data_IF_654941678589
#
_entry.id   IF_654941678589
#
_cell.length_a   1.000
_cell.length_b   1.000
_cell.length_c   1.000
_cell.angle_alpha   90.00
_cell.angle_beta   90.00
_cell.angle_gamma   90.00
#
_symmetry.space_group_name_H-M   'P 1'
#
loop_
_entity.id
_entity.type
_entity.pdbx_description
1 polymer ?
#
# COMPACT_ATOMS: atom_id res chain seq x y z
N UNK A 1 16.76 0.63 33.95
CA UNK A 1 15.58 1.77 33.71
C UNK A 1 14.79 1.20 32.63
N UNK A 2 13.50 1.10 33.31
CA UNK A 2 12.20 0.55 32.50
C UNK A 2 12.05 1.84 31.47
N UNK A 3 11.60 3.22 32.08
CA UNK A 3 12.02 3.81 31.29
C UNK A 3 12.76 4.27 30.11
N UNK A 4 14.25 3.88 30.36
CA UNK A 4 15.16 3.52 28.72
C UNK A 4 14.27 2.94 27.73
N UNK A 5 13.55 1.93 27.83
CA UNK A 5 12.89 0.56 27.01
C UNK A 5 12.04 1.51 26.51
N UNK A 6 11.17 1.83 27.52
CA UNK A 6 9.44 2.39 27.08
C UNK A 6 10.37 3.51 25.85
N UNK A 7 10.60 4.90 26.20
CA UNK A 7 11.44 5.56 25.42
C UNK A 7 12.48 4.66 23.54
N UNK A 8 13.04 3.76 24.02
CA UNK A 8 13.42 3.30 23.08
C UNK A 8 12.70 2.13 21.90
N UNK A 9 11.53 2.04 22.38
CA UNK A 9 10.44 1.41 21.52
C UNK A 9 9.21 2.36 21.05
N UNK A 10 9.52 3.47 21.66
CA UNK A 10 8.57 4.54 21.19
C UNK A 10 9.33 5.30 20.20
N UNK A 11 10.45 5.47 20.27
CA UNK A 11 11.36 5.99 19.02
C UNK A 11 11.39 5.33 18.22
N UNK A 12 11.62 4.17 18.13
CA UNK A 12 11.53 2.64 16.87
C UNK A 12 10.38 2.61 16.42
N UNK A 13 9.24 3.27 16.61
CA UNK A 13 7.78 2.84 16.19
C UNK A 13 7.63 4.38 15.52
N UNK A 14 8.38 5.58 16.09
CA UNK A 14 7.96 6.83 14.90
C UNK A 14 9.46 6.96 13.90
N UNK A 15 10.08 6.23 14.46
CA UNK A 15 11.43 5.99 12.68
C UNK A 15 10.62 5.37 12.13
N UNK A 16 9.45 4.41 12.02
CA UNK A 16 9.09 2.99 11.70
C UNK A 16 8.08 4.01 10.60
N UNK A 17 7.35 4.89 11.26
CA UNK A 17 6.41 5.77 10.76
C UNK A 17 7.03 6.75 9.90
N UNK A 18 8.14 7.62 10.34
CA UNK A 18 9.09 8.57 9.38
C UNK A 18 9.63 7.52 8.23
N UNK A 19 9.57 6.85 7.64
CA UNK A 19 10.28 5.50 7.00
C UNK A 19 8.62 4.82 5.54
N UNK A 20 8.07 5.13 6.40
CA UNK A 20 6.42 4.45 5.67
C UNK A 20 6.10 5.69 5.01
N UNK A 21 6.13 7.23 5.87
CA UNK A 21 5.60 8.45 5.09
C UNK A 21 6.90 9.21 3.87
N UNK A 22 8.19 8.69 4.34
CA UNK A 22 8.76 9.10 3.26
C UNK A 22 8.46 8.11 1.99
N UNK A 23 8.59 6.80 2.08
CA UNK A 23 8.40 6.23 1.06
C UNK A 23 6.77 6.47 0.30
N UNK A 24 5.89 7.08 1.38
CA UNK A 24 4.52 7.14 0.35
C UNK A 24 5.01 8.90 -0.63
N UNK A 25 5.43 9.69 0.46
CA UNK A 25 5.72 10.68 -0.33
C UNK A 25 6.82 10.42 -1.78
N UNK A 26 7.93 9.84 -1.94
CA UNK A 26 8.76 9.24 -2.53
C UNK A 26 7.57 8.77 -4.07
N UNK A 27 6.32 7.90 -3.81
CA UNK A 27 5.88 7.60 -4.77
C UNK A 27 4.10 8.14 -4.87
N UNK A 28 4.22 9.60 -4.65
CA UNK A 28 3.42 10.24 -4.94
C UNK A 28 3.16 10.44 -6.79
N UNK A 29 4.05 10.65 -7.40
CA UNK A 29 4.03 10.39 -8.54
C UNK A 29 3.85 9.33 -9.12
N UNK A 30 3.86 7.90 -8.28
CA UNK A 30 3.66 6.57 -9.17
C UNK A 30 2.49 6.45 -9.43
N UNK A 31 2.16 6.03 -10.89
CA UNK A 31 0.82 5.91 -11.01
C UNK A 31 0.32 4.62 -10.44
N UNK A 32 -1.15 4.29 -10.07
CA UNK A 32 -1.79 3.76 -9.03
C UNK A 32 -1.25 3.22 -7.86
N UNK A 33 -0.49 4.08 -7.19
CA UNK A 33 0.08 3.68 -6.04
C UNK A 33 -0.59 4.34 -4.79
N UNK A 34 -0.73 3.14 -3.96
CA UNK A 34 -1.58 3.33 -2.68
C UNK A 34 -0.92 3.70 -1.46
N UNK A 35 -1.24 4.46 -0.72
CA UNK A 35 -0.74 4.82 0.38
C UNK A 35 -0.77 4.22 1.32
N UNK A 36 0.02 3.85 2.61
CA UNK A 36 0.77 2.84 3.25
C UNK A 36 0.91 3.31 4.85
N UNK A 37 0.14 2.88 5.59
CA UNK A 37 0.24 3.34 7.08
C UNK A 37 0.41 2.24 8.31
N UNK A 38 1.70 2.61 8.90
CA UNK A 38 1.95 2.04 9.98
C UNK A 38 1.12 1.84 11.49
N UNK A 39 0.77 0.94 11.49
CA UNK A 39 0.05 0.41 12.59
C UNK A 39 0.90 -0.17 13.78
N UNK A 40 0.07 0.30 15.25
CA UNK A 40 0.82 0.08 16.31
C UNK A 40 0.03 -0.50 17.45
N UNK A 41 0.61 -1.35 18.55
CA UNK A 41 -0.14 -2.13 19.26
C UNK A 41 0.64 -1.53 20.58
N UNK A 42 0.11 -1.62 21.74
CA UNK A 42 0.95 -1.23 22.69
C UNK A 42 1.22 -2.84 23.53
N UNK A 43 2.22 -2.80 24.50
CA UNK A 43 3.20 -4.18 24.84
C UNK A 43 2.28 -4.65 25.92
N UNK A 44 2.37 -5.54 26.22
CA UNK A 44 1.80 -6.25 27.55
C UNK A 44 2.08 -5.73 28.80
N UNK A 45 0.85 -5.78 29.74
CA UNK A 45 1.13 -4.94 31.14
C UNK A 45 1.97 -5.49 32.31
N UNK A 46 2.78 -5.08 33.10
CA UNK A 46 3.09 -5.64 34.08
C UNK A 46 2.30 -5.31 35.43
N UNK A 47 1.95 -6.07 35.77
CA UNK A 47 0.82 -5.61 36.93
C UNK A 47 1.63 -6.35 38.35
N UNK A 48 1.95 -4.92 38.83
CA UNK A 48 2.54 -5.22 40.02
C UNK A 48 1.87 -5.41 41.79
N UNK A 49 0.39 -5.04 41.24
CA UNK A 49 -0.86 -5.47 41.87
C UNK A 49 -1.65 -5.39 41.34
N UNK A 50 -2.69 -6.69 41.34
CA UNK A 50 -3.76 -6.84 40.59
C UNK A 50 -5.22 -6.29 41.55
N UNK A 51 -5.63 -5.10 40.39
CA UNK A 51 -7.39 -4.95 41.15
C UNK A 51 -7.67 -5.82 41.97
N UNK A 52 -8.18 -5.81 42.84
CA UNK A 52 -9.10 -6.50 43.61
C UNK A 52 -8.64 -7.45 45.13
N UNK A 53 -6.88 -7.10 45.28
CA UNK A 53 -6.24 -7.93 46.17
C UNK A 53 -6.68 -7.38 47.96
N UNK A 54 -6.52 -8.32 48.30
CA UNK A 54 -6.91 -7.95 49.46
C UNK A 54 -5.59 -7.15 50.59
N UNK A 55 -5.42 -6.34 50.73
CA UNK A 55 -3.95 -5.91 51.96
C UNK A 55 -4.07 -6.72 53.07
N UNK A 56 -2.63 -7.21 53.36
CA UNK A 56 -2.64 -8.28 54.23
C UNK A 56 -2.24 -7.42 55.67
N UNK A 57 -2.39 -6.34 55.67
CA UNK A 57 -2.50 -5.26 56.92
C UNK A 57 -3.79 -5.62 57.79
N UNK A 58 -4.48 -4.72 56.78
CA UNK A 58 -5.91 -3.68 57.06
C UNK A 58 -7.41 -5.14 56.42
N UNK A 59 -6.91 -6.12 55.31
CA UNK A 59 -8.31 -6.87 55.05
C UNK A 59 -8.79 -5.77 54.14
N UNK A 60 -8.90 -4.86 53.93
CA UNK A 60 -9.10 -3.72 52.89
C UNK A 60 -9.24 -4.41 51.36
N UNK A 61 -9.56 -4.25 50.77
CA UNK A 61 -9.30 -4.49 48.80
C UNK A 61 -8.90 -3.49 48.27
N UNK A 62 -7.97 -3.33 47.75
CA UNK A 62 -7.02 -2.57 46.64
C UNK A 62 -8.45 -2.22 45.81
N UNK A 63 -8.92 -0.71 45.18
CA UNK A 63 -9.54 -0.80 44.42
C UNK A 63 -9.10 -0.33 43.01
N UNK A 64 -8.03 -0.50 43.16
CA UNK A 64 -6.72 -0.01 41.94
C UNK A 64 -6.14 -0.53 41.82
N UNK A 65 -5.48 -1.83 40.99
CA UNK A 65 -3.81 -2.33 40.88
C UNK A 65 -3.20 -0.84 40.28
N UNK A 66 -1.91 -1.89 40.20
CA UNK A 66 -0.58 -0.72 39.67
C UNK A 66 -0.02 -1.96 38.07
N UNK A 67 -0.68 -0.90 37.64
CA UNK A 67 -0.35 -1.23 35.65
C UNK A 67 0.40 -0.71 35.13
N UNK A 68 1.22 -1.11 34.37
CA UNK A 68 2.70 -0.26 34.13
C UNK A 68 2.68 -0.80 32.50
N UNK A 69 2.46 -0.21 31.39
CA UNK A 69 2.88 -0.75 29.72
C UNK A 69 4.37 -1.00 29.75
N UNK A 70 4.72 -1.55 28.95
CA UNK A 70 5.66 -2.09 28.20
C UNK A 70 6.19 -1.03 27.36
N UNK A 71 5.16 -0.45 26.59
CA UNK A 71 6.19 0.21 25.25
C UNK A 71 4.90 -0.33 24.27
N UNK A 72 5.41 0.20 23.20
CA UNK A 72 4.83 -0.22 22.13
C UNK A 72 5.71 -0.69 21.06
N UNK A 73 4.98 -1.72 20.03
CA UNK A 73 5.53 -2.32 18.49
C UNK A 73 5.08 -2.10 17.57
N UNK A 74 5.64 -1.91 16.49
CA UNK A 74 4.71 -2.48 14.75
C UNK A 74 3.91 -3.62 15.19
N UNK A 75 2.46 -3.42 14.81
CA UNK A 75 1.68 -4.64 14.35
C UNK A 75 1.34 -4.62 13.18
N UNK A 76 1.67 -4.01 12.18
CA UNK A 76 1.41 -3.51 10.63
C UNK A 76 1.94 -2.43 9.84
N UNK A 77 2.28 -2.44 8.55
CA UNK A 77 2.14 -1.77 7.77
C UNK A 77 1.04 -2.05 6.58
N UNK A 78 -0.17 -1.17 6.56
CA UNK A 78 -1.82 -1.91 6.02
C UNK A 78 -1.43 -0.27 4.19
N UNK A 79 -2.09 -1.17 3.95
CA UNK A 79 -1.99 -0.50 2.60
C UNK A 79 -3.77 0.35 2.67
N UNK A 80 -3.70 1.67 2.22
CA UNK A 80 -5.31 2.46 2.12
C UNK A 80 -5.80 2.30 0.77
N UNK A 81 -6.26 1.52 0.25
CA UNK A 81 -7.13 1.12 -0.88
C UNK A 81 -7.92 2.33 -1.19
N UNK A 82 -7.77 3.22 -2.04
CA UNK A 82 -8.17 4.60 -2.59
C UNK A 82 -8.32 4.92 -3.71
N UNK A 83 -9.44 4.96 -4.52
CA UNK A 83 -8.94 5.45 -5.90
C UNK A 83 -8.11 7.08 -6.19
N UNK A 84 -7.07 6.88 -6.79
CA UNK A 84 -6.31 8.53 -7.52
C UNK A 84 -7.13 9.14 -8.01
N UNK A 85 -6.67 10.32 -8.73
CA UNK A 85 -6.98 11.38 -9.68
C UNK A 85 -6.78 10.28 -10.57
N UNK A 86 -8.02 10.98 -12.16
CA UNK A 86 -7.47 10.31 -13.17
C UNK A 86 -7.07 11.71 -14.79
N UNK A 87 -5.64 11.01 -14.35
CA UNK A 87 -4.98 12.29 -15.39
C UNK A 87 -5.41 11.72 -16.86
N UNK A 88 -4.95 12.49 -17.45
CA UNK A 88 -5.40 12.71 -18.83
C UNK A 88 -4.17 12.88 -19.99
N UNK A 89 -3.79 11.40 -20.25
CA UNK A 89 -2.23 11.56 -20.36
C UNK A 89 -2.16 11.73 -22.27
N UNK A 90 -3.62 11.28 -22.69
CA UNK A 90 -3.32 10.90 -24.33
C UNK A 90 -2.59 9.63 -24.70
N UNK A 91 -1.80 9.07 -24.01
CA UNK A 91 -1.64 7.45 -24.61
C UNK A 91 -2.53 6.66 -24.79
N UNK A 92 -1.84 6.09 -26.44
CA UNK A 92 -3.06 5.29 -26.77
C UNK A 92 -3.18 3.67 -26.31
N UNK A 93 -2.09 3.66 -25.51
CA UNK A 93 -1.85 2.04 -24.40
C UNK A 93 -2.54 2.78 -23.06
N UNK A 94 -2.42 4.01 -22.92
CA UNK A 94 -2.24 4.49 -21.27
C UNK A 94 -3.61 4.25 -20.76
N UNK A 95 -3.83 3.44 -19.86
CA UNK A 95 -5.07 2.49 -19.56
C UNK A 95 -5.34 3.12 -17.81
N UNK A 96 -6.78 3.49 -17.55
CA UNK A 96 -7.07 3.57 -15.82
C UNK A 96 -8.09 2.93 -15.59
N UNK A 97 -7.80 2.49 -14.21
CA UNK A 97 -9.28 1.82 -14.03
C UNK A 97 -10.16 2.52 -13.43
N UNK A 98 -11.45 2.79 -13.63
CA UNK A 98 -12.12 3.85 -12.69
C UNK A 98 -13.67 2.85 -11.88
N UNK A 99 -13.02 2.96 -10.57
CA UNK A 99 -13.28 1.53 -10.19
C UNK A 99 -12.34 0.49 -9.21
N UNK A 100 -12.84 -0.58 -8.82
CA UNK A 100 -12.33 -1.88 -8.38
C UNK A 100 -11.44 -2.53 -8.76
N UNK A 101 -10.32 -2.97 -9.19
CA UNK A 101 -10.00 -3.85 -10.50
C UNK A 101 -8.18 -4.31 -10.29
N UNK A 102 -7.86 -5.14 -10.86
CA UNK A 102 -6.16 -4.99 -10.83
C UNK A 102 -5.87 -5.50 -12.55
N UNK A 103 -5.07 -5.64 -13.37
CA UNK A 103 -4.62 -5.87 -14.41
C UNK A 103 -4.01 -6.77 -14.14
N UNK A 104 -3.91 -8.39 -14.85
CA UNK A 104 -3.50 -9.51 -14.23
C UNK A 104 -2.33 -9.42 -15.61
N UNK A 105 -0.84 -9.81 -15.06
CA UNK A 105 0.30 -9.59 -15.87
C UNK A 105 0.76 -11.46 -15.67
N UNK A 106 1.47 -11.88 -16.55
CA UNK A 106 2.55 -12.93 -16.61
C UNK A 106 3.75 -12.48 -16.24
N UNK A 107 4.67 -12.83 -15.28
CA UNK A 107 5.83 -12.60 -14.73
C UNK A 107 6.44 -13.59 -15.23
N UNK A 108 8.08 -13.46 -15.43
CA UNK A 108 8.97 -14.29 -15.95
C UNK A 108 8.98 -15.41 -15.39
N UNK A 109 8.47 -16.08 -14.09
CA UNK A 109 8.26 -17.11 -13.62
C UNK A 109 7.45 -17.86 -14.20
N UNK A 110 6.82 -17.57 -14.83
CA UNK A 110 5.23 -17.88 -15.39
C UNK A 110 4.18 -17.68 -14.38
N UNK A 111 4.14 -17.19 -13.25
CA UNK A 111 2.82 -16.88 -12.00
C UNK A 111 2.25 -15.66 -12.40
N UNK A 112 0.98 -15.57 -12.48
CA UNK A 112 0.01 -14.24 -12.41
C UNK A 112 0.53 -13.13 -11.19
N UNK A 113 1.20 -12.05 -11.94
CA UNK A 113 1.28 -10.92 -11.11
C UNK A 113 -0.08 -10.02 -11.58
N UNK A 114 -0.11 -9.25 -10.39
CA UNK A 114 -1.42 -8.17 -10.23
C UNK A 114 -0.97 -6.56 -10.45
N UNK A 115 -1.61 -5.59 -11.38
CA UNK A 115 -0.82 -4.06 -11.15
C UNK A 115 -1.85 -3.38 -11.26
N UNK A 116 -1.92 -2.34 -10.94
CA UNK A 116 -3.02 -1.36 -11.16
C UNK A 116 -2.56 -0.08 -11.87
N UNK A 117 -1.17 -0.14 -12.32
CA UNK A 117 -0.58 0.66 -13.58
C UNK A 117 -0.73 0.61 -14.71
N UNK A 118 -1.18 1.24 -15.48
CA UNK A 118 -1.71 1.01 -16.56
C UNK A 118 -1.39 1.75 -18.08
N UNK A 119 0.10 2.17 -17.14
CA UNK A 119 1.53 2.67 -17.90
C UNK A 119 1.74 1.66 -19.37
N UNK A 120 0.82 1.23 -20.15
CA UNK A 120 1.00 0.10 -20.89
C UNK A 120 1.64 0.37 -22.09
N UNK A 121 2.82 -0.54 -22.81
CA UNK A 121 3.10 0.04 -23.62
C UNK A 121 3.41 -1.65 -25.13
N UNK A 122 3.37 -1.49 -26.23
CA UNK A 122 3.75 -2.07 -27.24
C UNK A 122 4.96 -2.69 -27.33
N UNK A 123 5.12 -3.96 -27.16
CA UNK A 123 6.62 -4.55 -27.26
C UNK A 123 6.69 -5.07 -29.17
N UNK A 124 8.33 -5.42 -29.44
CA UNK A 124 8.22 -5.60 -30.81
C UNK A 124 7.46 -6.55 -31.34
N UNK A 125 7.11 -7.52 -30.81
CA UNK A 125 6.34 -8.86 -31.66
C UNK A 125 4.46 -8.25 -31.10
N UNK A 126 4.83 -6.62 -31.13
CA UNK A 126 3.08 -6.41 -31.03
C UNK A 126 2.45 -6.45 -29.72
N UNK A 127 2.95 -7.19 -29.10
CA UNK A 127 2.32 -7.76 -27.23
C UNK A 127 2.45 -6.30 -26.88
N UNK A 128 0.98 -6.14 -25.43
CA UNK A 128 0.42 -5.37 -24.52
C UNK A 128 1.46 -5.27 -23.77
N UNK A 129 2.55 -4.71 -22.79
CA UNK A 129 3.45 -5.36 -21.98
C UNK A 129 3.34 -4.01 -20.83
N UNK A 130 3.70 -4.41 -19.90
CA UNK A 130 4.02 -3.00 -18.90
C UNK A 130 4.75 -2.70 -19.36
N UNK A 131 5.47 -1.37 -18.86
CA UNK A 131 6.82 -0.92 -18.70
C UNK A 131 8.15 -1.43 -18.39
N UNK A 132 7.70 -2.68 -17.51
CA UNK A 132 8.75 -3.32 -16.94
C UNK A 132 8.76 -4.54 -18.16
N UNK A 133 8.38 -4.84 -19.38
CA UNK A 133 7.96 -5.70 -20.24
C UNK A 133 7.11 -6.96 -20.24
N UNK A 134 6.40 -7.22 -19.09
CA UNK A 134 5.41 -8.11 -18.77
C UNK A 134 4.22 -8.21 -19.58
N UNK A 135 3.76 -8.95 -19.97
CA UNK A 135 2.67 -9.39 -20.74
C UNK A 135 1.48 -9.22 -20.11
N UNK A 136 0.63 -8.07 -20.45
CA UNK A 136 -0.80 -8.28 -19.40
C UNK A 136 -1.55 -9.07 -20.44
N UNK A 137 -2.54 -10.02 -19.31
CA UNK A 137 -3.07 -10.88 -19.67
C UNK A 137 -4.77 -10.47 -19.94
N UNK A 138 -5.68 -10.99 -20.81
CA UNK A 138 -5.41 -12.07 -22.04
C UNK A 138 -4.06 -11.34 -22.73
N UNK A 139 -3.28 -12.05 -23.55
CA UNK A 139 -2.58 -11.50 -24.53
C UNK A 139 -2.73 -11.36 -25.66
N UNK A 140 -3.26 -9.75 -26.10
CA UNK A 140 -3.54 -9.14 -26.79
C UNK A 140 -2.50 -8.64 -27.88
N UNK A 141 -2.17 -9.17 -29.52
CA UNK A 141 -1.23 -8.63 -29.98
C UNK A 141 -1.95 -7.74 -31.10
N UNK A 142 -1.48 -6.27 -30.65
CA UNK A 142 -1.12 -5.71 -32.43
C UNK A 142 -0.62 -5.76 -33.38
N UNK A 143 -1.46 -5.96 -34.86
CA UNK A 143 -1.25 -6.03 -35.93
C UNK A 143 -0.65 -4.37 -36.20
N UNK A 144 0.74 -4.70 -36.73
CA UNK A 144 1.94 -3.90 -37.08
C UNK A 144 1.22 -2.62 -38.52
N UNK A 145 0.40 -3.43 -39.01
CA UNK A 145 -0.77 -2.40 -39.73
C UNK A 145 -1.48 -1.48 -39.40
N UNK A 146 -1.59 -2.18 -37.94
CA UNK A 146 -2.61 -1.03 -37.05
C UNK A 146 -2.73 0.25 -37.57
N UNK A 147 -3.10 1.29 -37.65
CA UNK A 147 -3.44 2.90 -38.20
C UNK A 147 -3.18 3.48 -36.26
N UNK A 148 -4.53 2.83 -35.70
CA UNK A 148 -4.88 3.25 -34.26
C UNK A 148 -5.70 2.14 -33.46
N UNK A 149 -5.50 2.23 -32.27
CA UNK A 149 -6.19 1.62 -31.33
C UNK A 149 -7.42 2.15 -30.34
N UNK A 150 -8.18 1.99 -30.52
CA UNK A 150 -9.78 2.19 -29.52
C UNK A 150 -9.67 0.94 -28.41
N UNK A 151 -9.78 1.73 -27.20
CA UNK A 151 -10.54 0.68 -25.84
C UNK A 151 -11.58 1.05 -25.32
N UNK A 152 -12.89 0.49 -25.22
CA UNK A 152 -14.17 0.88 -25.08
C UNK A 152 -13.98 0.56 -23.52
N UNK A 153 -14.70 1.06 -22.77
CA UNK A 153 -15.29 0.68 -21.09
C UNK A 153 -15.04 -0.65 -20.62
N UNK A 154 -15.88 -1.66 -21.44
CA UNK A 154 -15.77 -2.78 -21.16
C UNK A 154 -14.24 -3.35 -21.54
N UNK A 155 -13.45 -2.82 -21.70
CA UNK A 155 -12.00 -3.08 -22.44
C UNK A 155 -11.53 -4.04 -23.88
N UNK A 156 -12.78 -3.89 -24.54
CA UNK A 156 -12.81 -4.35 -25.79
C UNK A 156 -11.88 -3.62 -27.05
N UNK A 157 -10.44 -4.39 -26.82
CA UNK A 157 -9.24 -3.69 -28.09
C UNK A 157 -10.14 -3.62 -29.59
N UNK A 158 -10.08 -2.34 -30.24
CA UNK A 158 -10.60 -2.84 -31.30
C UNK A 158 -9.43 -1.68 -32.10
N UNK A 159 -8.98 -2.43 -33.41
CA UNK A 159 -8.07 -2.04 -33.99
C UNK A 159 -8.48 -1.63 -35.64
N UNK A 160 -7.65 -0.35 -35.81
CA UNK A 160 -8.52 0.89 -37.15
C UNK A 160 -7.24 0.27 -38.11
N UNK A 161 -7.68 -0.45 -39.42
CA UNK A 161 -6.19 -0.33 -40.62
C UNK A 161 -6.82 1.09 -42.08
N UNK A 162 -6.04 0.82 -42.46
CA UNK A 162 -5.92 1.93 -44.00
C UNK A 162 -6.97 1.40 -44.90
N UNK A 163 -6.69 -0.35 -45.07
CA UNK A 163 -7.77 -0.91 -46.28
C UNK A 163 -9.00 -0.94 -45.93
N UNK A 164 -9.21 -1.49 -44.55
CA UNK A 164 -10.82 -1.48 -44.10
C UNK A 164 -11.46 -0.32 -43.20
N UNK A 165 -12.89 0.02 -43.61
CA UNK A 165 -13.57 0.85 -42.61
C UNK A 165 -14.30 0.14 -41.57
N UNK A 166 -14.53 -1.36 -41.48
CA UNK A 166 -14.43 -1.97 -40.06
C UNK A 166 -13.39 -2.05 -38.93
N UNK A 167 -13.55 -1.81 -37.93
CA UNK A 167 -12.46 -1.97 -36.70
C UNK A 167 -12.52 -3.62 -36.65
N UNK A 168 -11.25 -4.21 -36.48
CA UNK A 168 -11.08 -5.48 -36.17
C UNK A 168 -10.92 -5.54 -34.28
N UNK A 169 -11.53 -6.77 -34.00
CA UNK A 169 -11.85 -6.94 -32.24
C UNK A 169 -10.53 -7.71 -32.16
N UNK A 170 -9.58 -7.35 -31.37
CA UNK A 170 -8.24 -8.20 -31.35
C UNK A 170 -8.17 -9.04 -30.31
N UNK A 171 -9.04 -8.55 -28.74
CA UNK A 171 -9.18 -9.08 -27.74
C UNK A 171 -10.42 -8.19 -26.84
N UNK A 172 -10.15 -8.86 -25.54
CA UNK A 172 -10.94 -7.72 -24.41
C UNK A 172 -9.95 -8.19 -22.98
N UNK A 173 -10.08 -7.21 -22.78
CA UNK A 173 -8.88 -7.17 -20.84
C UNK A 173 -10.18 -7.96 -20.15
N UNK A 174 -9.18 -8.07 -19.22
CA UNK A 174 -10.32 -8.86 -18.39
C UNK A 174 -9.78 -8.24 -16.68
N UNK A 175 -10.18 -8.10 -15.90
CA UNK A 175 -9.87 -7.21 -14.29
C UNK A 175 -9.86 -8.58 -13.50
N UNK A 176 -8.47 -8.38 -12.57
CA UNK A 176 -8.95 -9.62 -11.36
C UNK A 176 -9.60 -8.29 -10.33
N UNK A 177 -10.59 -9.16 -9.08
CA UNK A 177 -10.68 -8.35 -8.14
C UNK A 177 -10.44 -9.65 -7.01
N UNK A 178 -10.20 -9.11 -5.55
CA UNK A 178 -9.87 -10.09 -4.60
C UNK A 178 -10.97 -9.70 -3.38
N UNK A 179 -11.32 -10.82 -2.58
CA UNK A 179 -11.94 -10.89 -1.56
C UNK A 179 -11.51 -9.82 -0.42
N UNK A 180 -10.12 -9.62 -0.29
CA UNK A 180 -8.99 -8.95 0.40
C UNK A 180 -8.31 -9.00 -0.38
N UNK A 181 -8.03 -7.08 -0.82
CA UNK A 181 -7.14 -6.86 -1.51
C UNK A 181 -5.79 -6.25 -0.39
N UNK A 182 -5.89 -6.03 0.36
CA UNK A 182 -5.31 -5.94 1.50
C UNK A 182 -4.01 -6.81 2.40
N UNK A 183 -4.52 -8.26 1.76
CA UNK A 183 -3.42 -9.52 1.96
C UNK A 183 -2.65 -9.59 0.59
N UNK A 184 -2.80 -8.60 -0.33
CA UNK A 184 -1.98 -8.82 -1.58
C UNK A 184 -0.22 -8.58 -1.09
N UNK A 185 0.63 -9.35 -1.77
CA UNK A 185 2.01 -8.81 -1.26
C UNK A 185 2.79 -8.28 -2.17
N UNK A 186 3.10 -6.99 -2.23
CA UNK A 186 3.94 -6.55 -3.25
C UNK A 186 5.14 -6.84 -3.06
N UNK A 187 5.09 -6.85 -4.59
CA UNK A 187 6.44 -7.57 -4.73
C UNK A 187 7.78 -6.73 -5.46
N UNK A 188 7.23 -5.31 -5.63
CA UNK A 188 8.07 -4.09 -6.11
C UNK A 188 7.74 -4.01 -7.85
N UNK A 189 7.79 -2.42 -8.63
CA UNK A 189 7.00 -2.13 -9.50
C UNK A 189 6.02 -2.10 -9.68
N UNK A 190 5.20 -1.61 -8.68
CA UNK A 190 3.54 -1.85 -8.41
C UNK A 190 3.01 -2.96 -8.66
N UNK A 191 3.72 -4.38 -8.55
CA UNK A 191 3.30 -5.44 -9.16
C UNK A 191 2.88 -5.94 -7.47
N UNK A 192 1.52 -6.89 -7.43
CA UNK A 192 1.31 -7.62 -6.41
C UNK A 192 0.63 -9.16 -6.91
N UNK A 193 1.46 -10.11 -5.88
CA UNK A 193 1.20 -11.20 -5.47
C UNK A 193 0.48 -12.00 -5.24
N UNK A 194 -1.00 -12.89 -5.26
CA UNK A 194 -2.40 -13.64 -4.81
C UNK A 194 -1.18 -14.25 -3.67
N UNK A 195 -1.98 -14.33 -2.21
CA UNK A 195 -1.85 -14.84 -1.20
C UNK A 195 -2.63 -15.86 -0.36
N UNK A 196 -2.62 -16.35 0.15
CA UNK A 196 -3.69 -17.00 1.31
C UNK A 196 -4.79 -16.12 2.37
N UNK A 197 -4.04 -14.64 2.25
CA UNK A 197 -4.79 -13.46 3.30
C UNK A 197 -5.50 -12.71 1.88
N UNK A 198 -5.02 -12.73 0.57
CA UNK A 198 -5.95 -11.66 -0.28
C UNK A 198 -7.03 -13.07 -0.84
N UNK A 199 -6.68 -14.19 -0.60
CA UNK A 199 -8.19 -15.07 -1.10
C UNK A 199 -7.89 -15.30 -3.14
N UNK A 200 -8.52 -16.28 -3.25
CA UNK A 200 -8.39 -16.46 -5.20
C UNK A 200 -8.51 -15.10 -5.86
N UNK A 201 -8.14 -15.13 -6.84
CA UNK A 201 -7.91 -13.61 -8.30
C UNK A 201 -9.42 -14.27 -8.30
N UNK A 202 -10.56 -13.37 -8.50
CA UNK A 202 -11.88 -13.14 -9.39
C UNK A 202 -11.55 -12.66 -10.81
N UNK A 203 -11.59 -13.25 -11.75
CA UNK A 203 -11.48 -12.69 -13.26
C UNK A 203 -12.85 -12.43 -13.91
N UNK A 204 -13.14 -11.06 -13.80
CA UNK A 204 -14.66 -10.63 -14.73
C UNK A 204 -14.45 -9.31 -15.76
N UNK A 205 -14.61 -9.47 -16.82
CA UNK A 205 -15.13 -8.15 -17.72
C UNK A 205 -14.84 -6.98 -16.52
N UNK A 206 -14.34 -6.04 -17.32
CA UNK A 206 -14.30 -4.43 -17.14
C UNK A 206 -15.99 -4.22 -16.89
N UNK A 207 -16.48 -3.74 -15.66
CA UNK A 207 -18.34 -2.99 -15.29
C UNK A 207 -19.00 -4.57 -15.25
N UNK A 208 -18.17 -5.22 -15.17
CA UNK A 208 -19.30 -7.08 -14.48
C UNK A 208 -18.80 -7.22 -12.99
N UNK A 209 -19.07 -7.79 -12.40
CA UNK A 209 -19.26 -8.09 -10.75
C UNK A 209 -19.07 -7.00 -10.15
N UNK A 210 -19.10 -5.85 -10.00
CA UNK A 210 -18.84 -4.93 -9.15
C UNK A 210 -17.47 -4.18 -9.33
N UNK A 211 -16.48 -4.45 -10.73
CA UNK A 211 -15.38 -3.98 -11.39
C UNK A 211 -15.41 -2.86 -11.85
N UNK A 212 -14.72 -2.12 -11.87
CA UNK A 212 -14.60 -0.91 -12.11
C UNK A 212 -14.46 -0.70 -13.80
N UNK A 213 -14.66 -0.12 -14.69
CA UNK A 213 -14.85 0.26 -16.13
C UNK A 213 -13.32 0.78 -16.18
N UNK A 214 -12.82 0.87 -18.01
CA UNK A 214 -11.81 0.95 -18.22
C UNK A 214 -11.64 2.17 -18.70
N UNK A 215 -10.87 3.29 -19.05
CA UNK A 215 -10.34 4.48 -19.63
C UNK A 215 -9.47 4.77 -20.02
N UNK A 216 -9.29 5.07 -21.61
CA UNK A 216 -8.79 5.17 -22.44
C UNK A 216 -7.37 6.52 -22.42
N UNK A 217 -6.57 6.81 -22.65
CA UNK A 217 -5.84 7.71 -22.82
C UNK A 217 -5.82 8.78 -21.02
N UNK A 218 -5.88 7.66 -20.42
CA UNK A 218 -5.69 8.27 -18.36
C UNK A 218 -5.03 7.43 -17.94
N UNK A 219 -4.30 7.71 -17.14
CA UNK A 219 -3.64 7.18 -16.12
C UNK A 219 -4.26 7.67 -14.36
N UNK A 220 -4.18 6.46 -13.16
CA UNK A 220 -4.50 6.68 -12.24
C UNK A 220 -3.39 7.36 -11.53
N UNK A 221 -3.33 8.45 -10.96
CA UNK A 221 -2.59 9.11 -9.60
C UNK A 221 -2.44 8.65 -8.91
N UNK A 222 -1.33 8.53 -7.83
CA UNK A 222 -1.14 8.01 -6.51
C UNK A 222 -2.48 8.98 -5.93
N UNK A 223 -2.88 7.67 -4.64
CA UNK A 223 -3.98 8.50 -3.80
C UNK A 223 -2.96 9.35 -2.57
N UNK A 224 -1.58 9.43 -2.84
CA UNK A 224 -1.07 10.03 -1.55
C UNK A 224 -1.20 11.62 -1.38
N UNK A 225 -1.83 12.02 -0.64
CA UNK A 225 -2.06 13.54 -0.02
C UNK A 225 -0.87 14.24 0.31
N UNK A 226 -0.14 14.75 -0.51
CA UNK A 226 1.93 14.91 0.36
C UNK A 226 1.12 16.37 1.11
N UNK A 227 0.82 16.61 1.65
CA UNK A 227 -0.29 17.97 2.54
C UNK A 227 -0.63 16.94 4.10
N UNK A 228 -1.04 15.87 3.61
CA UNK A 228 -1.23 15.42 4.77
C UNK A 228 -0.17 14.75 5.42
N UNK A 229 0.48 13.73 4.59
CA UNK A 229 1.84 12.97 4.58
C UNK A 229 2.87 13.70 5.56
N UNK A 230 3.49 15.27 5.03
CA UNK A 230 3.74 16.42 5.44
C UNK A 230 4.06 16.80 6.70
N UNK A 231 2.15 16.62 7.01
CA UNK A 231 2.20 16.79 8.12
C UNK A 231 1.96 15.91 9.53
N UNK A 232 2.30 14.66 9.11
CA UNK A 232 2.32 13.16 9.66
C UNK A 232 3.73 12.97 9.82
N UNK A 233 4.50 13.49 9.18
CA UNK A 233 6.24 13.31 9.30
C UNK A 233 6.74 14.22 9.73
N UNK A 234 6.34 15.70 10.29
CA UNK A 234 6.52 16.45 11.42
C UNK A 234 6.33 16.00 12.99
N UNK A 235 4.91 15.27 12.56
CA UNK A 235 4.36 14.81 13.79
C UNK A 235 5.19 13.71 14.49
N UNK A 236 5.46 12.70 13.56
CA UNK A 236 6.66 11.41 13.82
C UNK A 236 7.90 11.84 14.17
N UNK A 237 8.33 13.07 13.36
CA UNK A 237 9.88 13.79 14.10
C UNK A 237 9.63 14.15 15.15
N UNK A 238 8.57 15.16 15.93
CA UNK A 238 8.37 15.81 17.05
C UNK A 238 8.47 14.38 18.15
N UNK A 239 7.45 13.27 17.65
CA UNK A 239 7.76 12.04 18.44
C UNK A 239 9.34 11.66 19.09
N UNK A 240 9.28 11.22 17.49
CA UNK A 240 11.00 10.80 17.63
C UNK A 240 11.98 11.71 19.01
N UNK A 241 11.87 13.35 18.76
CA UNK A 241 12.27 14.22 19.31
C UNK A 241 12.15 14.26 20.77
N UNK A 242 10.82 13.85 21.19
CA UNK A 242 10.28 14.12 22.55
C UNK A 242 10.89 12.60 22.93
N UNK A 243 10.91 11.50 22.41
CA UNK A 243 11.04 10.26 23.09
C UNK A 243 12.85 10.26 23.27
N UNK A 244 13.66 10.59 22.06
CA UNK A 244 15.49 11.25 22.49
C UNK A 244 15.13 11.86 24.02
N UNK A 245 14.40 12.86 24.10
CA UNK A 245 15.00 14.15 24.99
C UNK A 245 14.40 12.50 26.43
N UNK A 246 13.39 12.50 26.74
CA UNK A 246 13.01 11.67 27.13
C UNK A 246 14.31 10.55 27.95
N UNK A 247 15.10 10.03 27.01
CA UNK A 247 16.39 9.74 27.19
C UNK A 247 17.19 9.99 27.54
N UNK A 248 17.46 11.23 27.36
CA UNK A 248 19.01 12.30 27.73
C UNK A 248 18.10 12.61 28.85
N UNK A 249 17.16 12.88 29.79
CA UNK A 249 16.67 12.98 31.16
C UNK A 249 17.07 11.78 31.90
N UNK A 250 16.63 10.56 31.62
CA UNK A 250 16.59 9.15 32.28
C UNK A 250 18.32 9.06 32.01
N UNK A 251 18.98 9.49 31.54
CA UNK A 251 20.66 9.73 31.36
C UNK A 251 21.09 10.82 32.72
N UNK A 252 20.99 11.27 32.79
CA UNK A 252 20.94 12.65 33.52
C UNK A 252 20.17 12.53 34.64
N UNK A 253 19.50 11.29 35.10
CA UNK A 253 19.22 11.31 36.65
C UNK A 253 19.90 9.94 37.38
N UNK A 254 20.28 9.37 36.04
CA UNK A 254 21.41 7.91 36.27
C UNK A 254 22.50 8.85 36.87
N UNK A 255 23.17 9.74 35.59
CA UNK A 255 24.68 10.26 36.24
C UNK A 255 24.27 11.38 37.62
N UNK A 256 23.08 12.28 37.59
CA UNK A 256 23.14 12.89 39.65
C UNK A 256 23.44 11.57 39.92
N UNK A 257 22.66 9.85 39.98
CA UNK A 257 22.75 9.17 41.05
C UNK A 257 24.15 8.76 41.42
N UNK A 258 25.04 8.43 40.34
CA UNK A 258 26.36 8.17 40.12
C UNK A 258 27.41 9.06 41.18
N UNK A 259 26.90 10.56 40.68
CA UNK A 259 27.56 11.88 41.56
C UNK A 259 27.04 11.74 43.01
N UNK A 260 26.57 10.88 43.99
CA UNK A 260 25.80 10.65 45.51
C UNK A 260 26.80 9.81 45.84
N UNK A 261 27.97 9.95 45.28
CA UNK A 261 29.32 8.93 46.18
C UNK A 261 30.29 9.28 46.86
#
# INVERSE_FOLDING_TARGET
MRALKIAATGMSAQQMRVEVISNNLANMNTTGYNARRAEFADLHYQQATRPGTINAADGTVLPTGVQLGLGVRPASVTVQLSQGSLAATGGDLDMAIEGSGYFEVTLPSGISGYTRDGGLKRSADGLIVTSDGYPVVPDITIPSDARSISINAEGEVYAYFNDRVQPELLGQFTLANFTNPKGLEAIGSNLFLETSASGPSLVSAPGGDGLGVLRQGYLEDSSVDSVREITELIEAQRGYEMNAKVISAADQMLGATTQIR
#
